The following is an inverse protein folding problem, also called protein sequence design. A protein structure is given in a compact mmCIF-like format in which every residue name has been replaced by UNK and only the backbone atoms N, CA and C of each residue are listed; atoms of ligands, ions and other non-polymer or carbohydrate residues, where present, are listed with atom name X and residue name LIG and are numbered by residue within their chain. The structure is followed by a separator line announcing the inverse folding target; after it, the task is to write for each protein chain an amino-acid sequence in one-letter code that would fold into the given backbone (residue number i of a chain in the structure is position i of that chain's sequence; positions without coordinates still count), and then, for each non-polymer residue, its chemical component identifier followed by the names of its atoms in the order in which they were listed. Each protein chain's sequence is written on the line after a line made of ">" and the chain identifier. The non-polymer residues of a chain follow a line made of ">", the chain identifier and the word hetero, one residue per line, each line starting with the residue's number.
data_IF_517951983989
#
_entry.id   IF_517951983989
#
_cell.length_a   1.000
_cell.length_b   1.000
_cell.length_c   1.000
_cell.angle_alpha   90.00
_cell.angle_beta   90.00
_cell.angle_gamma   90.00
#
_symmetry.space_group_name_H-M   'P 1'
#
loop_
_entity.id
_entity.type
_entity.pdbx_description
1 polymer ?
#
# COMPACT_ATOMS: atom_id res chain seq x y z
N UNK A 1 -2.02 -28.40 0.04
CA UNK A 1 -1.41 -27.22 -0.39
C UNK A 1 -1.49 -25.53 0.07
N UNK A 2 -1.07 -25.35 1.53
CA UNK A 2 -1.71 -24.02 2.11
C UNK A 2 -0.59 -23.09 1.34
N UNK A 3 -0.96 -22.27 0.29
CA UNK A 3 -0.44 -21.20 -0.69
C UNK A 3 -0.17 -20.14 0.47
N UNK A 4 1.01 -19.63 1.09
CA UNK A 4 1.61 -19.06 1.51
C UNK A 4 1.12 -17.95 0.32
N UNK A 5 0.26 -17.08 0.96
CA UNK A 5 -0.31 -15.89 0.22
C UNK A 5 0.63 -14.62 0.25
N UNK A 6 1.60 -14.72 -0.52
CA UNK A 6 2.85 -13.51 -0.91
C UNK A 6 2.10 -12.50 -0.52
N UNK A 7 2.42 -12.05 0.76
CA UNK A 7 2.02 -10.67 1.46
C UNK A 7 2.60 -9.36 0.33
N UNK A 8 2.31 -9.51 -0.82
CA UNK A 8 2.30 -8.11 -2.06
C UNK A 8 1.97 -7.14 -1.47
N UNK A 9 2.91 -6.09 -1.72
CA UNK A 9 3.21 -4.49 -1.19
C UNK A 9 1.52 -4.00 -2.46
N UNK A 10 0.89 -3.63 -2.03
CA UNK A 10 -0.06 -2.51 -2.73
C UNK A 10 0.53 -1.74 -3.16
N UNK A 11 0.37 -1.25 -4.56
CA UNK A 11 0.82 -0.01 -5.33
C UNK A 11 0.97 1.75 -4.89
N UNK A 12 -0.28 1.86 -3.94
CA UNK A 12 -0.65 2.92 -3.24
C UNK A 12 0.91 3.01 -1.95
N UNK A 13 1.47 2.53 -1.71
CA UNK A 13 2.55 2.32 -0.89
C UNK A 13 3.57 3.05 -1.31
N UNK A 14 3.67 2.29 -2.86
CA UNK A 14 4.80 3.02 -4.01
C UNK A 14 5.02 4.29 -3.76
N UNK A 15 3.26 5.22 -3.79
CA UNK A 15 3.39 6.65 -3.77
C UNK A 15 4.91 7.19 -2.63
N UNK A 16 4.39 6.79 -1.14
CA UNK A 16 5.74 7.27 -0.53
C UNK A 16 6.87 6.61 -0.85
N UNK A 17 6.85 5.67 -0.82
CA UNK A 17 8.40 4.86 -1.70
C UNK A 17 9.65 5.30 -2.18
N UNK A 18 8.35 6.19 -3.49
CA UNK A 18 9.18 6.97 -4.43
C UNK A 18 9.07 8.25 -4.52
N UNK A 19 8.59 8.96 -2.92
CA UNK A 19 9.36 10.08 -3.12
C UNK A 19 10.57 10.18 -2.48
N UNK A 20 10.50 8.96 -1.37
CA UNK A 20 11.68 8.56 -0.42
C UNK A 20 12.94 8.44 -1.58
N UNK A 21 12.36 7.40 -3.01
CA UNK A 21 13.40 7.42 -4.13
C UNK A 21 13.89 9.28 -3.85
N UNK A 22 13.51 9.68 -4.33
CA UNK A 22 13.68 11.38 -5.30
C UNK A 22 14.20 12.22 -4.34
N UNK A 23 14.15 12.18 -2.69
CA UNK A 23 15.01 12.03 -1.84
C UNK A 23 16.26 11.55 -1.63
N UNK A 24 16.63 10.23 -1.63
CA UNK A 24 17.44 9.23 -1.95
C UNK A 24 18.50 9.72 -3.22
N UNK A 25 17.77 9.91 -4.24
CA UNK A 25 19.24 10.53 -5.71
C UNK A 25 19.21 11.84 -5.36
N UNK A 26 18.68 12.76 -4.50
CA UNK A 26 18.97 13.83 -3.78
C UNK A 26 20.66 14.40 -3.05
N UNK A 27 20.88 12.48 -2.86
CA UNK A 27 21.59 12.28 -1.42
C UNK A 27 21.85 12.33 -0.16
N UNK A 28 19.77 12.30 0.10
CA UNK A 28 19.64 12.56 1.41
C UNK A 28 19.51 11.07 2.10
N UNK A 29 20.08 10.51 3.48
CA UNK A 29 19.81 8.89 4.13
C UNK A 29 17.82 9.01 4.10
N UNK A 30 18.14 7.68 3.57
CA UNK A 30 17.11 6.99 3.84
C UNK A 30 16.69 6.28 5.26
N UNK A 31 15.99 6.37 5.97
CA UNK A 31 15.68 5.39 6.93
C UNK A 31 14.11 4.86 7.08
N UNK A 32 14.34 3.82 6.76
CA UNK A 32 12.86 2.65 7.38
C UNK A 32 12.70 2.24 8.53
N UNK A 33 11.48 2.17 9.21
CA UNK A 33 11.02 1.86 10.30
C UNK A 33 10.01 0.83 10.40
N UNK A 34 10.40 -0.45 10.52
CA UNK A 34 9.40 -1.67 10.52
C UNK A 34 8.82 -1.64 12.37
N UNK A 35 7.59 -1.06 12.26
CA UNK A 35 7.16 -1.26 13.15
C UNK A 35 6.44 -2.65 13.88
N UNK A 36 7.76 -2.97 14.58
CA UNK A 36 7.73 -4.75 15.25
C UNK A 36 6.66 -4.84 16.68
N UNK A 37 7.28 -3.97 17.08
CA UNK A 37 6.37 -3.32 18.41
C UNK A 37 5.27 -2.36 18.68
N UNK A 38 5.10 -1.46 17.48
CA UNK A 38 3.82 -0.97 17.35
C UNK A 38 2.79 -1.84 16.45
N UNK A 39 3.24 -3.02 15.91
CA UNK A 39 2.05 -3.97 15.06
C UNK A 39 1.65 -4.53 16.18
N UNK A 40 2.19 -4.86 17.56
CA UNK A 40 1.33 -5.71 18.52
C UNK A 40 0.55 -4.50 19.03
N UNK A 41 0.40 -3.56 19.37
CA UNK A 41 -0.65 -2.80 19.18
C UNK A 41 -1.81 -2.64 18.49
N UNK A 42 -1.34 -2.10 17.26
CA UNK A 42 -2.05 -2.56 15.89
C UNK A 42 -2.43 -0.38 15.68
N UNK A 43 -2.51 -0.63 14.14
CA UNK A 43 -2.70 0.79 13.91
C UNK A 43 -4.30 0.99 14.12
N UNK A 44 -4.75 1.94 14.73
CA UNK A 44 -6.50 2.19 14.70
C UNK A 44 -6.67 3.30 13.63
N UNK A 45 -5.93 3.39 12.99
CA UNK A 45 -6.10 4.75 11.55
C UNK A 45 -7.33 4.21 10.53
N UNK A 46 -8.22 5.16 10.67
CA UNK A 46 -9.18 4.49 9.67
C UNK A 46 -9.94 3.34 10.12
N UNK A 47 -10.55 3.19 11.28
CA UNK A 47 -11.32 1.54 11.51
C UNK A 47 -11.94 1.86 12.52
N UNK A 48 -13.23 0.97 12.47
CA UNK A 48 -14.04 1.41 13.48
C UNK A 48 -14.28 0.48 14.66
N UNK A 49 -13.01 -1.12 14.76
CA UNK A 49 -12.65 -1.48 15.10
C UNK A 49 -11.52 -1.87 15.78
N UNK A 50 -10.79 -2.22 16.90
CA UNK A 50 -9.54 -2.26 17.25
C UNK A 50 -9.20 -4.24 16.32
N UNK A 51 -7.48 -3.58 16.01
CA UNK A 51 -7.39 -4.89 14.67
C UNK A 51 -6.70 -5.93 15.84
N UNK A 52 -6.84 -6.93 14.82
CA UNK A 52 -6.29 -8.65 15.48
C UNK A 52 -5.01 -7.90 15.98
N UNK A 53 -4.04 -8.86 17.21
CA UNK A 53 -2.85 -8.25 17.94
C UNK A 53 -1.81 -9.27 16.81
N UNK A 54 -1.11 -9.34 16.07
CA UNK A 54 -0.56 -9.80 15.53
C UNK A 54 1.08 -10.78 16.22
N UNK A 55 1.11 -11.84 16.04
CA UNK A 55 2.60 -12.64 16.86
C UNK A 55 3.59 -11.89 16.28
N UNK A 56 4.69 -11.86 17.24
CA UNK A 56 6.33 -11.19 16.69
C UNK A 56 6.72 -12.16 15.11
N UNK A 57 6.57 -13.28 15.48
CA UNK A 57 6.63 -14.24 13.72
C UNK A 57 6.20 -13.68 12.94
N UNK A 58 4.79 -13.84 12.84
CA UNK A 58 3.71 -12.74 11.76
C UNK A 58 4.41 -11.70 11.60
N UNK A 59 4.91 -10.53 12.61
CA UNK A 59 5.14 -9.60 12.24
C UNK A 59 6.98 -9.80 11.16
N UNK A 60 7.39 -10.48 11.97
CA UNK A 60 9.26 -10.56 11.47
C UNK A 60 8.71 -11.25 9.86
N UNK A 61 7.87 -12.31 9.82
CA UNK A 61 7.65 -12.44 8.68
C UNK A 61 7.44 -11.92 7.17
N UNK A 62 6.27 -11.03 7.86
CA UNK A 62 5.92 -9.61 7.15
C UNK A 62 6.97 -8.84 6.67
N UNK A 63 7.82 -8.80 7.83
CA UNK A 63 9.06 -7.37 7.60
C UNK A 63 9.59 -7.78 6.24
N UNK A 64 10.20 -9.63 7.04
CA UNK A 64 11.32 -9.95 5.41
C UNK A 64 10.27 -9.49 3.90
N UNK A 65 9.43 -9.71 4.01
CA UNK A 65 9.02 -9.54 2.62
C UNK A 65 8.25 -8.28 2.03
N UNK A 66 7.85 -7.49 2.87
CA UNK A 66 8.21 -5.89 2.57
C UNK A 66 9.79 -5.12 2.47
N UNK A 67 10.55 -5.56 3.25
CA UNK A 67 11.94 -5.10 2.80
C UNK A 67 12.48 -5.66 1.49
N UNK A 68 12.18 -6.61 1.11
CA UNK A 68 12.40 -7.18 -0.22
C UNK A 68 11.78 -6.48 -1.43
N UNK A 69 10.39 -6.30 -1.20
CA UNK A 69 9.60 -5.07 -1.98
C UNK A 69 10.07 -3.86 -2.32
N UNK A 70 10.24 -2.91 -0.79
CA UNK A 70 10.66 -1.47 -0.83
C UNK A 70 12.58 -1.66 -2.12
N UNK A 71 13.02 -2.21 -1.85
CA UNK A 71 14.14 -2.45 -2.34
C UNK A 71 14.65 -2.62 -3.59
N UNK A 72 12.64 -3.03 -4.71
CA UNK A 72 12.66 -2.93 -5.89
C UNK A 72 13.07 -1.55 -6.37
N UNK A 73 12.77 -0.20 -5.48
CA UNK A 73 12.34 1.46 -5.91
C UNK A 73 13.83 1.79 -4.72
N UNK A 74 13.97 1.42 -4.08
CA UNK A 74 15.24 2.07 -3.07
C UNK A 74 16.50 1.53 -2.90
N UNK A 75 17.68 2.22 -3.48
CA UNK A 75 19.02 1.76 -2.75
C UNK A 75 19.37 1.07 -1.86
N UNK A 76 19.36 -0.25 -1.60
CA UNK A 76 19.72 -0.83 -0.29
C UNK A 76 20.95 -0.28 0.32
N UNK A 77 22.04 0.05 -0.40
CA UNK A 77 23.06 0.75 0.32
C UNK A 77 22.88 1.94 1.00
N UNK A 78 21.91 2.92 0.37
CA UNK A 78 21.39 4.22 1.18
C UNK A 78 20.44 4.41 1.86
N UNK A 79 20.07 2.87 2.36
CA UNK A 79 18.56 2.70 3.14
C UNK A 79 19.11 1.96 4.40
N UNK A 80 19.10 2.79 5.57
CA UNK A 80 18.75 2.14 7.20
C UNK A 80 17.45 1.46 7.22
N UNK A 81 17.23 0.51 7.95
CA UNK A 81 16.20 -0.16 7.95
C UNK A 81 16.36 -0.78 9.51
N UNK A 82 15.22 -0.04 10.10
CA UNK A 82 15.04 -0.12 11.99
C UNK A 82 13.87 -0.77 12.16
N UNK A 83 14.01 -1.82 13.44
CA UNK A 83 12.79 -1.83 14.08
C UNK A 83 12.43 -0.89 15.49
N UNK A 84 11.06 -0.30 15.82
CA UNK A 84 11.11 0.06 16.58
C UNK A 84 10.55 -0.55 17.94
N UNK A 85 11.10 -2.24 18.22
CA UNK A 85 11.64 -3.11 19.36
C UNK A 85 12.83 -2.60 19.57
N UNK A 86 13.69 -1.75 18.78
CA UNK A 86 14.97 -1.87 19.39
C UNK A 86 15.44 -0.66 20.61
N UNK A 87 14.40 0.10 20.54
CA UNK A 87 13.81 1.12 21.37
C UNK A 87 12.60 0.88 22.51
N UNK A 88 11.48 0.52 22.26
CA UNK A 88 10.59 0.23 22.95
C UNK A 88 10.58 -1.02 23.42
N UNK A 89 11.11 -1.91 23.37
CA UNK A 89 11.91 -3.08 24.74
C UNK A 89 12.32 -2.42 25.34
N UNK A 90 13.62 -1.77 24.99
CA UNK A 90 14.03 -1.39 26.49
C UNK A 90 13.90 0.23 27.44
N UNK A 91 12.63 0.58 26.51
CA UNK A 91 12.00 1.70 27.94
C UNK A 91 11.08 1.21 28.68
N UNK A 92 12.10 1.24 30.34
CA UNK A 92 10.91 1.63 31.38
C UNK A 92 9.98 2.09 31.47
N UNK A 93 8.76 1.73 32.61
CA UNK A 93 7.44 2.38 32.95
C UNK A 93 7.56 4.04 33.09
N UNK A 94 9.13 4.23 33.69
CA UNK A 94 8.96 5.82 34.10
C UNK A 94 9.01 6.87 32.68
N UNK A 95 9.72 6.00 31.71
CA UNK A 95 10.14 6.60 30.06
C UNK A 95 8.60 6.88 29.72
N UNK A 96 7.89 5.57 29.34
CA UNK A 96 6.43 5.40 28.63
C UNK A 96 5.83 6.39 29.81
N UNK A 97 6.32 6.72 31.21
CA UNK A 97 5.25 7.64 31.42
C UNK A 97 5.44 9.15 30.63
N UNK A 98 6.58 9.09 30.90
CA UNK A 98 7.12 10.64 30.77
C UNK A 98 6.74 10.96 29.13
N UNK A 99 6.97 10.04 27.87
CA UNK A 99 6.23 9.97 26.87
C UNK A 99 5.01 10.05 27.12
N UNK A 100 3.57 9.50 27.68
CA UNK A 100 2.90 9.65 27.98
C UNK A 100 2.17 10.81 28.21
N UNK A 101 2.98 11.83 29.46
CA UNK A 101 2.90 12.88 29.27
C UNK A 101 2.94 14.41 28.62
N UNK A 102 3.72 13.55 27.63
CA UNK A 102 3.31 14.86 26.39
C UNK A 102 2.09 15.01 25.35
N UNK A 103 1.57 14.35 25.65
CA UNK A 103 0.20 14.54 24.91
C UNK A 103 -1.18 14.29 25.86
N UNK A 104 -2.23 15.34 25.74
CA UNK A 104 -2.96 15.29 26.79
C UNK A 104 -4.12 13.92 26.12
N UNK A 105 -4.97 13.49 26.90
CA UNK A 105 -6.30 12.75 26.16
C UNK A 105 -7.26 13.64 24.42
N UNK A 106 -7.11 15.03 25.63
CA UNK A 106 -8.31 16.03 24.49
C UNK A 106 -7.44 15.67 23.25
N UNK A 107 -6.07 16.36 23.38
CA UNK A 107 -5.40 16.46 21.55
C UNK A 107 -5.41 14.87 21.20
N UNK A 108 -5.65 13.89 21.51
CA UNK A 108 -5.24 12.33 21.33
C UNK A 108 -7.19 12.46 20.50
N UNK A 109 -7.65 12.57 21.13
CA UNK A 109 -9.14 12.86 20.63
C UNK A 109 -9.55 13.47 19.13
N UNK A 110 -8.90 14.53 19.04
CA UNK A 110 -8.68 15.21 17.61
C UNK A 110 -8.36 14.21 15.99
N UNK A 111 -7.77 13.20 16.78
CA UNK A 111 -8.25 12.64 15.70
C UNK A 111 -9.20 12.11 15.01
N UNK A 112 -9.59 12.14 13.76
CA UNK A 112 -11.01 11.92 13.05
C UNK A 112 -11.68 10.65 13.27
N UNK A 113 -10.59 9.00 13.16
CA UNK A 113 -11.26 8.26 13.70
C UNK A 113 -11.57 8.05 15.74
N UNK A 114 -10.59 8.89 16.40
CA UNK A 114 -11.00 8.16 18.20
C UNK A 114 -12.13 9.60 18.24
N UNK A 115 -12.21 10.47 17.48
CA UNK A 115 -13.03 11.36 17.49
C UNK A 115 -14.88 11.08 17.41
N UNK A 116 -14.51 10.20 16.25
CA UNK A 116 -15.96 9.44 15.52
C UNK A 116 -16.63 8.58 16.64
N UNK A 117 -15.50 7.62 16.66
CA UNK A 117 -15.68 6.19 17.87
C UNK A 117 -16.50 6.92 19.48
N UNK A 118 -15.35 8.07 19.71
CA UNK A 118 -15.48 8.78 20.89
C UNK A 118 -17.27 9.19 20.85
N UNK A 119 -17.40 10.12 20.38
CA UNK A 119 -18.92 10.61 19.82
C UNK A 119 -20.19 9.47 19.88
N UNK A 120 -19.73 8.59 19.20
CA UNK A 120 -20.40 7.14 18.72
C UNK A 120 -20.84 6.21 19.61
N UNK A 121 -20.10 6.85 21.31
CA UNK A 121 -19.89 6.27 22.42
C UNK A 121 -19.36 4.79 22.09
N UNK A 122 -18.56 4.20 20.59
CA UNK A 122 -18.20 3.40 20.95
C UNK A 122 -16.98 3.32 21.46
N UNK A 123 -16.46 1.84 22.28
CA UNK A 123 -15.25 1.52 22.75
C UNK A 123 -13.72 2.19 22.14
N UNK A 124 -12.91 2.77 23.04
CA UNK A 124 -11.38 2.82 22.68
C UNK A 124 -10.87 2.64 23.72
N UNK A 125 -9.88 1.72 23.53
CA UNK A 125 -8.67 0.77 24.35
C UNK A 125 -7.65 2.19 24.58
N UNK A 126 -7.19 1.56 26.24
CA UNK A 126 -5.96 2.58 26.18
C UNK A 126 -4.96 2.33 25.09
N UNK A 127 -4.34 1.22 25.08
CA UNK A 127 -3.30 1.07 24.17
C UNK A 127 -3.31 1.79 23.13
N UNK A 128 -5.05 1.97 22.31
CA UNK A 128 -4.85 2.70 21.31
C UNK A 128 -4.27 3.92 21.31
N UNK A 129 -4.39 4.53 22.57
CA UNK A 129 -4.43 6.66 22.75
C UNK A 129 -2.71 6.11 23.02
N UNK A 130 -1.52 5.31 22.78
CA UNK A 130 -0.27 5.12 22.87
C UNK A 130 0.20 4.99 21.16
N UNK A 131 -0.22 4.61 20.19
CA UNK A 131 0.15 4.68 19.20
C UNK A 131 0.11 5.73 18.60
N UNK A 132 -0.35 6.37 18.31
CA UNK A 132 0.12 8.05 17.76
C UNK A 132 1.77 8.45 18.90
N UNK A 133 1.48 8.10 19.91
CA UNK A 133 3.10 8.68 20.91
C UNK A 133 4.20 7.85 20.61
N UNK A 134 3.80 6.71 20.08
CA UNK A 134 4.64 5.35 20.13
C UNK A 134 5.03 6.01 18.43
N UNK A 135 4.75 5.91 17.37
CA UNK A 135 5.33 6.30 15.93
C UNK A 135 5.77 8.09 16.23
N UNK A 136 5.37 9.12 16.89
CA UNK A 136 5.92 9.45 17.14
C UNK A 136 7.17 9.94 17.51
N UNK A 137 7.31 9.03 18.65
CA UNK A 137 8.66 8.71 19.29
C UNK A 137 9.71 7.88 18.31
N UNK A 138 9.49 7.48 17.40
CA UNK A 138 10.04 6.89 16.15
C UNK A 138 10.95 7.64 15.89
N UNK A 139 10.04 9.04 15.12
CA UNK A 139 10.81 9.80 15.14
C UNK A 139 12.35 11.01 15.76
N UNK A 140 11.63 10.47 16.93
CA UNK A 140 12.33 10.98 18.57
C UNK A 140 13.73 10.34 18.43
N UNK A 141 13.53 9.25 18.26
CA UNK A 141 14.70 7.98 17.97
C UNK A 141 15.75 7.84 16.84
N UNK A 142 15.24 8.20 15.80
CA UNK A 142 15.82 8.69 14.78
C UNK A 142 16.51 9.53 14.94
N UNK A 143 16.31 10.88 15.10
CA UNK A 143 15.94 12.14 14.83
C UNK A 143 15.29 12.58 13.48
N UNK A 144 14.62 12.10 12.83
CA UNK A 144 14.43 12.47 11.93
C UNK A 144 14.11 14.06 11.19
N UNK A 145 14.90 14.56 10.31
CA UNK A 145 14.64 15.65 9.95
C UNK A 145 13.28 15.83 8.84
N UNK A 146 12.86 14.72 8.43
CA UNK A 146 11.62 14.76 7.18
C UNK A 146 10.90 13.35 7.73
N UNK A 147 9.95 13.42 7.85
CA UNK A 147 8.47 11.87 7.61
C UNK A 147 7.83 12.37 6.62
N UNK A 148 7.94 11.06 5.98
CA UNK A 148 6.65 11.14 5.06
C UNK A 148 5.90 9.92 5.06
N UNK A 149 4.33 10.44 4.88
CA UNK A 149 2.98 9.58 5.02
C UNK A 149 1.94 9.68 3.92
N UNK A 150 0.93 9.47 4.29
CA UNK A 150 -0.31 9.19 3.71
C UNK A 150 -0.97 10.54 4.45
N UNK A 151 -1.59 11.09 3.39
CA UNK A 151 -2.74 12.24 4.13
C UNK A 151 -2.81 11.68 5.44
N UNK A 152 -3.68 10.99 5.63
CA UNK A 152 -4.59 10.33 6.36
C UNK A 152 -3.59 9.83 7.79
N UNK A 153 -2.35 9.69 7.94
CA UNK A 153 -1.34 10.02 8.91
C UNK A 153 -0.84 11.11 8.83
N UNK A 154 -1.57 12.32 8.80
CA UNK A 154 -1.03 13.59 9.12
C UNK A 154 -0.86 14.09 10.64
N UNK A 155 -2.26 13.35 11.35
CA UNK A 155 -1.85 13.68 12.76
C UNK A 155 -0.96 12.83 13.63
N UNK A 156 -0.39 11.65 13.06
CA UNK A 156 0.61 10.84 13.79
C UNK A 156 1.93 11.69 13.61
N UNK A 157 2.00 11.66 12.28
CA UNK A 157 3.33 12.80 11.84
C UNK A 157 3.61 13.93 12.15
N UNK A 158 2.58 14.92 12.54
CA UNK A 158 2.43 16.05 13.50
C UNK A 158 3.00 15.74 14.70
N UNK A 159 2.01 14.97 15.67
CA UNK A 159 2.66 14.17 17.12
C UNK A 159 4.18 13.86 16.89
N UNK A 160 4.99 12.95 16.12
CA UNK A 160 6.60 13.05 16.14
C UNK A 160 6.95 14.56 16.06
N UNK A 161 6.74 15.47 15.57
CA UNK A 161 7.22 16.72 14.99
C UNK A 161 7.02 17.85 16.47
N UNK A 162 5.76 17.55 17.20
CA UNK A 162 5.27 17.90 19.10
C UNK A 162 6.82 17.13 19.67
N UNK A 163 6.33 15.57 19.72
CA UNK A 163 7.36 15.29 20.58
C UNK A 163 8.99 15.68 20.34
N UNK A 164 9.04 15.42 18.93
CA UNK A 164 10.72 15.89 19.23
C UNK A 164 11.34 17.72 19.51
N UNK A 165 10.51 18.44 19.51
CA UNK A 165 10.44 19.61 20.50
C UNK A 165 10.66 19.17 21.91
N UNK A 166 9.59 18.61 22.63
CA UNK A 166 9.44 18.20 23.79
C UNK A 166 10.58 17.81 24.00
N UNK A 167 11.47 16.71 23.64
CA UNK A 167 12.72 16.27 23.94
C UNK A 167 13.86 16.96 23.42
N UNK A 168 13.78 18.32 23.07
CA UNK A 168 14.91 19.13 22.71
C UNK A 168 15.74 19.14 21.41
N UNK A 169 14.88 18.11 20.24
CA UNK A 169 15.26 17.70 19.18
C UNK A 169 14.75 19.18 17.83
N UNK A 170 15.24 19.08 17.08
CA UNK A 170 14.60 20.25 16.00
C UNK A 170 13.83 19.50 15.58
N UNK A 171 12.47 20.14 15.17
CA UNK A 171 10.71 19.40 14.76
C UNK A 171 11.01 19.12 13.54
N UNK A 172 11.06 17.94 12.94
CA UNK A 172 10.96 17.41 11.39
C UNK A 172 9.85 18.28 10.50
N UNK A 173 9.99 18.07 8.97
CA UNK A 173 9.41 18.81 8.10
C UNK A 173 8.46 17.16 8.45
N UNK A 174 7.02 17.66 7.76
CA UNK A 174 5.87 16.51 7.87
C UNK A 174 5.45 16.90 6.18
N UNK A 175 5.73 15.61 5.27
CA UNK A 175 5.04 15.97 3.70
C UNK A 175 4.10 14.69 3.57
N UNK A 176 3.06 15.22 3.10
CA UNK A 176 1.98 14.20 3.29
C UNK A 176 2.22 13.49 1.27
N UNK A 177 1.62 13.14 1.33
CA UNK A 177 1.34 12.19 -0.27
C UNK A 177 -0.45 11.77 -0.53
N UNK A 178 -0.91 11.62 -1.14
CA UNK A 178 -2.36 11.48 -1.69
C UNK A 178 -2.30 10.04 -1.19
N UNK A 179 -3.19 9.56 -0.82
CA UNK A 179 -3.77 8.50 -0.91
C UNK A 179 -4.55 8.14 -2.63
N UNK A 180 -4.28 6.91 -2.91
CA UNK A 180 -4.14 6.44 -4.02
C UNK A 180 -5.53 5.26 -3.85
N UNK A 181 -6.85 5.97 -4.64
CA UNK A 181 -8.55 4.83 -4.92
C UNK A 181 -7.67 3.78 -5.26
N UNK A 182 -8.33 2.88 -4.76
CA UNK A 182 -8.61 1.56 -5.24
C UNK A 182 -9.08 0.81 -6.94
N UNK A 183 -9.36 -0.08 -7.16
CA UNK A 183 -10.41 -0.91 -8.35
C UNK A 183 -11.52 -0.07 -8.59
N UNK A 184 -11.77 -0.43 -7.30
CA UNK A 184 -13.14 0.07 -7.40
C UNK A 184 -13.79 1.45 -7.65
N UNK A 185 -12.84 2.30 -7.50
CA UNK A 185 -12.66 3.67 -7.93
C UNK A 185 -13.31 4.82 -7.50
N UNK A 186 -13.72 4.41 -5.51
CA UNK A 186 -14.24 5.17 -4.83
C UNK A 186 -13.49 4.77 -3.38
N UNK A 187 -13.12 3.44 -3.14
CA UNK A 187 -12.47 3.53 -1.47
C UNK A 187 -10.99 3.76 -1.88
N UNK A 188 -9.89 3.58 -1.02
CA UNK A 188 -8.53 3.93 -0.55
C UNK A 188 -7.82 2.22 -1.32
N UNK A 189 -7.06 1.90 -1.96
CA UNK A 189 -6.75 0.53 -2.48
C UNK A 189 -6.45 0.19 -1.10
N UNK A 190 -6.71 -0.87 -0.89
CA UNK A 190 -6.35 -1.70 0.25
C UNK A 190 -6.15 -3.11 0.00
N UNK A 191 -5.35 -4.10 0.52
CA UNK A 191 -5.53 -5.39 0.62
C UNK A 191 -6.26 -6.29 1.23
N UNK A 192 -6.92 -5.63 2.73
CA UNK A 192 -8.17 -5.72 2.96
C UNK A 192 -9.22 -6.00 2.64
N UNK A 193 -9.17 -5.16 1.48
CA UNK A 193 -10.60 -5.02 0.78
C UNK A 193 -10.50 -5.48 -0.39
N UNK A 194 -9.36 -5.82 -0.88
CA UNK A 194 -9.35 -6.83 -2.45
C UNK A 194 -9.08 -5.78 -3.56
N UNK A 195 -9.64 -4.53 -3.11
CA UNK A 195 -9.08 -3.27 -4.19
C UNK A 195 -7.91 -3.54 -4.86
N UNK A 196 -6.80 -3.79 -4.79
CA UNK A 196 -5.30 -3.57 -4.93
C UNK A 196 -4.60 -3.76 -5.97
N UNK A 197 -3.52 -3.35 -6.83
CA UNK A 197 -2.57 -4.15 -7.43
C UNK A 197 -1.55 -4.28 -6.76
N UNK A 198 -0.29 -5.50 -6.51
CA UNK A 198 0.43 -5.77 -6.09
C UNK A 198 1.47 -5.94 -6.72
N UNK A 199 2.57 -4.92 -6.11
CA UNK A 199 3.83 -5.18 -6.65
C UNK A 199 4.58 -6.03 -7.73
N UNK A 200 3.99 -7.59 -6.44
CA UNK A 200 4.76 -8.76 -6.76
C UNK A 200 3.79 -9.48 -7.72
N UNK A 201 2.71 -8.99 -8.14
CA UNK A 201 1.74 -9.90 -8.58
C UNK A 201 2.35 -10.36 -10.38
N UNK A 202 1.60 -10.89 -10.82
CA UNK A 202 2.27 -11.50 -12.39
C UNK A 202 1.87 -10.23 -13.32
N UNK A 203 2.61 -10.28 -14.59
CA UNK A 203 2.48 -9.29 -15.64
C UNK A 203 1.29 -8.86 -15.90
N UNK A 204 1.06 -10.11 -16.33
CA UNK A 204 -0.20 -10.54 -16.22
C UNK A 204 -1.56 -9.81 -15.74
N UNK A 205 -1.63 -10.16 -14.51
CA UNK A 205 -2.69 -10.01 -13.48
C UNK A 205 -2.43 -8.38 -13.18
N UNK A 206 -1.15 -7.58 -13.26
CA UNK A 206 -0.66 -6.62 -12.78
C UNK A 206 -1.86 -5.63 -14.10
N UNK A 207 -1.66 -6.01 -15.53
CA UNK A 207 -1.41 -5.51 -16.64
C UNK A 207 -3.38 -5.48 -16.94
N UNK A 208 -3.95 -6.60 -16.31
CA UNK A 208 -5.43 -6.68 -16.46
C UNK A 208 -6.14 -5.68 -15.67
N UNK A 209 -5.84 -5.40 -14.05
CA UNK A 209 -5.75 -4.89 -12.87
C UNK A 209 -5.96 -3.46 -13.61
N UNK A 210 -4.92 -3.06 -14.15
CA UNK A 210 -4.93 -1.88 -15.33
C UNK A 210 -5.79 -1.24 -15.56
N UNK A 211 -6.20 -2.44 -16.99
CA UNK A 211 -6.94 -2.45 -17.66
C UNK A 211 -8.56 -2.17 -17.24
N UNK A 212 -8.54 -2.77 -16.44
CA UNK A 212 -9.97 -2.32 -15.31
C UNK A 212 -10.34 -1.28 -14.51
N UNK A 213 -9.31 -0.19 -14.13
CA UNK A 213 -9.62 1.20 -13.29
C UNK A 213 -10.31 1.75 -14.50
N UNK A 214 -11.42 2.74 -13.38
CA UNK A 214 -11.75 3.50 -14.49
C UNK A 214 -11.54 4.88 -15.13
N UNK A 215 -12.07 5.03 -16.19
CA UNK A 215 -10.90 6.33 -17.20
C UNK A 215 -11.00 7.71 -16.11
N UNK A 216 -11.64 8.19 -15.71
CA UNK A 216 -11.43 9.28 -14.14
C UNK A 216 -9.89 9.02 -13.53
N UNK A 217 -9.82 7.63 -13.05
CA UNK A 217 -8.60 7.36 -12.55
C UNK A 217 -7.04 7.61 -13.09
N UNK A 218 -7.35 7.73 -14.37
CA UNK A 218 -6.08 7.01 -15.42
C UNK A 218 -4.91 8.32 -15.00
N UNK A 219 -5.33 9.81 -15.10
CA UNK A 219 -4.33 10.72 -14.67
C UNK A 219 -3.97 10.31 -12.96
N UNK A 220 -4.83 10.14 -12.44
CA UNK A 220 -4.30 10.28 -10.75
C UNK A 220 -3.01 8.86 -10.99
N UNK A 221 -3.18 7.76 -11.27
CA UNK A 221 -2.35 6.95 -11.40
C UNK A 221 -1.25 7.26 -12.10
N UNK A 222 -1.20 7.85 -13.36
CA UNK A 222 -0.04 8.47 -13.79
C UNK A 222 0.70 9.52 -12.65
N UNK A 223 0.08 10.08 -11.70
CA UNK A 223 0.61 11.21 -11.48
C UNK A 223 1.51 10.56 -9.97
N UNK A 224 0.56 9.79 -9.26
CA UNK A 224 1.44 9.25 -8.27
C UNK A 224 1.92 8.06 -8.02
N UNK A 225 1.96 7.13 -9.18
CA UNK A 225 2.40 6.10 -9.50
C UNK A 225 3.41 5.96 -10.15
N UNK A 226 3.40 7.05 -10.84
CA UNK A 226 5.10 7.08 -12.02
C UNK A 226 5.90 8.13 -12.18
N UNK A 227 6.85 8.20 -12.12
CA UNK A 227 7.77 9.54 -12.41
C UNK A 227 7.67 9.86 -13.84
N UNK A 228 6.38 11.00 -13.85
CA UNK A 228 5.51 11.57 -15.02
C UNK A 228 6.33 13.12 -15.03
N UNK A 229 6.86 13.37 -16.00
CA UNK A 229 7.50 15.15 -16.06
C UNK A 229 5.72 15.58 -16.21
N UNK A 230 6.01 16.78 -15.93
CA UNK A 230 5.13 17.56 -15.49
C UNK A 230 4.32 18.19 -16.97
N UNK A 231 5.31 18.08 -18.04
CA UNK A 231 4.72 18.81 -19.40
C UNK A 231 3.34 17.40 -19.46
N UNK A 232 4.52 15.83 -19.52
CA UNK A 232 3.83 14.33 -19.94
C UNK A 232 2.53 14.57 -18.97
N UNK A 233 2.42 15.11 -17.91
CA UNK A 233 1.18 15.06 -17.15
C UNK A 233 0.26 15.69 -17.72
N UNK A 234 0.46 17.34 -18.02
CA UNK A 234 -0.23 18.16 -18.81
C UNK A 234 -1.04 17.54 -20.01
N UNK A 235 0.32 17.05 -20.81
CA UNK A 235 -0.54 16.36 -22.17
C UNK A 235 -1.08 15.04 -22.04
N UNK A 236 -1.24 14.23 -21.14
CA UNK A 236 -2.01 13.30 -20.40
C UNK A 236 -3.59 13.93 -20.04
N UNK A 237 -3.42 15.08 -19.61
CA UNK A 237 -4.61 15.87 -19.12
C UNK A 237 -5.38 16.44 -20.12
N UNK A 238 -4.20 16.85 -21.05
CA UNK A 238 -5.40 16.98 -22.51
C UNK A 238 -6.09 15.90 -23.35
N UNK A 239 -5.51 15.23 -23.30
CA UNK A 239 -5.80 13.93 -24.06
C UNK A 239 -6.86 12.96 -23.37
N UNK A 240 -7.06 12.68 -22.46
CA UNK A 240 -8.23 12.67 -21.59
C UNK A 240 -9.51 13.45 -21.30
N UNK A 241 -9.41 14.99 -21.80
CA UNK A 241 -10.38 15.79 -21.92
C UNK A 241 -10.89 15.87 -23.44
N UNK A 242 -9.96 14.90 -24.41
CA UNK A 242 -10.59 14.87 -25.83
C UNK A 242 -11.42 14.09 -25.78
N UNK A 243 -12.85 14.41 -25.97
CA UNK A 243 -13.75 13.27 -26.44
C UNK A 243 -13.86 12.55 -27.28
N UNK A 244 -13.15 12.74 -28.60
CA UNK A 244 -12.77 11.71 -29.77
C UNK A 244 -11.33 10.24 -29.18
N UNK A 245 -10.62 11.03 -27.81
CA UNK A 245 -9.34 10.05 -27.15
C UNK A 245 -9.80 9.17 -26.45
N UNK A 246 -9.09 7.91 -27.28
CA UNK A 246 -9.90 6.31 -26.69
C UNK A 246 -8.70 6.14 -25.49
N UNK A 247 -9.53 6.16 -23.68
CA UNK A 247 -8.92 6.14 -22.81
C UNK A 247 -8.37 4.54 -23.03
N UNK A 248 -8.46 3.80 -23.57
CA UNK A 248 -7.77 2.13 -23.75
C UNK A 248 -6.50 2.34 -23.98
N UNK A 249 -6.00 3.29 -24.70
CA UNK A 249 -4.66 3.18 -25.02
C UNK A 249 -3.48 3.72 -24.09
N UNK A 250 -4.21 4.93 -23.35
CA UNK A 250 -3.69 5.48 -22.20
C UNK A 250 -3.71 4.47 -20.49
N UNK A 251 -4.84 4.07 -20.78
CA UNK A 251 -4.60 2.62 -20.02
C UNK A 251 -3.68 1.39 -20.40
N UNK A 252 -3.45 1.06 -21.45
CA UNK A 252 -2.52 0.04 -22.21
C UNK A 252 -0.73 0.75 -21.37
N UNK A 253 -0.48 1.79 -21.90
CA UNK A 253 0.54 2.79 -21.99
C UNK A 253 1.12 2.39 -20.41
N UNK A 254 -0.13 2.91 -19.38
CA UNK A 254 0.01 2.55 -17.56
C UNK A 254 0.34 1.24 -17.33
N UNK A 255 -0.60 0.60 -17.70
CA UNK A 255 -0.36 -1.26 -17.45
C UNK A 255 1.25 -1.40 -18.31
N UNK A 256 1.78 -1.51 -19.39
CA UNK A 256 2.73 -1.91 -20.11
C UNK A 256 4.68 -1.15 -18.65
N UNK A 257 3.68 0.30 -18.56
CA UNK A 257 4.66 0.97 -17.47
C UNK A 257 4.73 0.22 -16.21
N UNK A 258 3.35 -0.03 -15.25
CA UNK A 258 3.49 -0.43 -14.05
C UNK A 258 4.31 -2.02 -14.14
N UNK A 259 3.94 -2.21 -15.17
CA UNK A 259 4.77 -3.96 -15.35
C UNK A 259 5.92 -3.58 -15.22
N UNK A 260 6.71 -2.86 -16.58
CA UNK A 260 7.89 -2.66 -16.58
C UNK A 260 8.77 -1.99 -15.19
N UNK A 261 7.83 -1.46 -14.45
CA UNK A 261 8.60 -0.87 -13.48
C UNK A 261 9.28 -1.98 -12.21
N UNK A 262 8.20 -2.98 -12.15
CA UNK A 262 8.42 -4.06 -10.67
C UNK A 262 8.68 -5.47 -11.62
N UNK A 263 9.03 -5.48 -13.04
CA UNK A 263 9.51 -6.64 -13.63
C UNK A 263 10.20 -6.40 -14.24
N UNK A 264 10.17 -6.18 -16.02
CA UNK A 264 11.33 -5.61 -16.66
C UNK A 264 10.13 -5.25 -17.82
N UNK A 265 11.15 -4.39 -18.83
CA UNK A 265 10.63 -3.92 -19.64
C UNK A 265 9.77 -4.47 -20.87
N UNK A 266 10.81 -5.84 -21.04
CA UNK A 266 10.30 -6.66 -22.05
C UNK A 266 8.78 -7.52 -20.94
N UNK A 267 8.76 -7.88 -20.08
CA UNK A 267 7.76 -8.34 -19.40
C UNK A 267 6.61 -7.31 -19.27
N UNK A 268 6.67 -5.83 -19.28
CA UNK A 268 5.58 -4.93 -19.87
C UNK A 268 5.12 -4.90 -21.23
N UNK A 269 5.87 -5.01 -22.21
CA UNK A 269 5.90 -5.29 -23.69
C UNK A 269 4.80 -6.53 -24.25
N UNK A 270 5.50 -7.97 -22.77
CA UNK A 270 4.74 -9.04 -23.10
C UNK A 270 3.29 -9.10 -22.82
N UNK A 271 3.18 -8.34 -21.47
CA UNK A 271 1.99 -8.56 -20.93
C UNK A 271 0.78 -7.68 -21.88
N UNK A 272 1.19 -6.50 -22.16
CA UNK A 272 0.45 -5.51 -23.39
C UNK A 272 -0.17 -6.62 -24.77
N UNK A 273 0.90 -7.08 -25.21
CA UNK A 273 0.60 -7.72 -26.59
C UNK A 273 -0.02 -8.90 -26.37
N UNK A 274 0.10 -9.80 -25.03
CA UNK A 274 -1.26 -10.80 -24.69
C UNK A 274 -2.30 -10.43 -24.46
N UNK A 275 -2.02 -9.23 -23.49
CA UNK A 275 -3.58 -8.51 -23.50
C UNK A 275 -4.50 -8.53 -25.13
N UNK A 276 -3.80 -7.44 -25.78
CA UNK A 276 -3.81 -7.37 -26.97
C UNK A 276 -4.81 -8.33 -28.12
N UNK A 277 -3.98 -9.76 -28.32
CA UNK A 277 -4.35 -11.18 -28.79
C UNK A 277 -5.47 -11.52 -27.86
N UNK A 278 -5.37 -11.25 -26.80
CA UNK A 278 -6.61 -12.25 -26.18
C UNK A 278 -8.06 -11.18 -25.93
N UNK A 279 -7.64 -10.28 -25.93
CA UNK A 279 -8.99 -9.42 -25.82
C UNK A 279 -9.59 -8.36 -26.88
N UNK A 280 -8.74 -8.33 -27.91
CA UNK A 280 -8.93 -7.54 -28.57
C UNK A 280 -8.56 -8.17 -29.86
N UNK A 281 -8.03 -9.35 -30.21
CA UNK A 281 -8.07 -10.52 -31.15
C UNK A 281 -8.95 -11.51 -31.26
N UNK A 282 -9.72 -11.80 -30.16
CA UNK A 282 -10.21 -12.68 -28.89
C UNK A 282 -9.21 -14.06 -29.64
N UNK A 283 -8.34 -13.93 -29.76
CA UNK A 283 -7.61 -15.15 -29.72
C UNK A 283 -7.47 -15.84 -27.90
N UNK A 284 -6.95 -17.42 -28.16
CA UNK A 284 -6.95 -18.18 -26.72
C UNK A 284 -5.59 -17.42 -25.90
N UNK A 285 -5.84 -17.29 -24.56
CA UNK A 285 -4.62 -17.41 -24.00
C UNK A 285 -3.18 -18.29 -23.96
N UNK A 286 -2.01 -18.03 -23.92
CA UNK A 286 -0.84 -18.81 -23.58
C UNK A 286 -1.62 -20.00 -22.71
N UNK A 287 -1.73 -19.61 -21.71
CA UNK A 287 -1.78 -20.58 -20.19
C UNK A 287 -3.52 -20.97 -20.04
N UNK A 288 -3.83 -21.94 -20.03
CA UNK A 288 -5.35 -21.97 -20.06
C UNK A 288 -5.31 -23.32 -19.20
N UNK A 289 -5.91 -22.87 -18.22
CA UNK A 289 -6.11 -23.92 -17.16
C UNK A 289 -6.66 -25.67 -17.83
N UNK A 290 -5.94 -26.95 -18.29
CA UNK A 290 -6.56 -27.91 -18.26
C UNK A 290 -7.32 -28.36 -16.89
N UNK A 291 -8.56 -29.03 -17.36
CA UNK A 291 -9.51 -29.61 -16.26
C UNK A 291 -9.96 -31.26 -16.58
N UNK A 292 -9.55 -31.87 -15.82
CA UNK A 292 -9.57 -33.61 -16.38
C UNK A 292 -11.32 -33.80 -16.31
N UNK A 293 -11.78 -34.01 -17.48
CA UNK A 293 -13.72 -34.42 -17.31
C UNK A 293 -13.60 -36.02 -17.78
N UNK A 294 -12.07 -36.46 -17.55
CA UNK A 294 -12.35 -38.43 -17.90
C UNK A 294 -13.48 -38.91 -16.54
N UNK A 295 -13.42 -38.61 -15.21
CA UNK A 295 -14.04 -38.75 -14.05
C UNK A 295 -15.85 -38.86 -14.57
N UNK A 296 -16.12 -38.00 -15.19
CA UNK A 296 -17.24 -37.89 -16.06
C UNK A 296 -17.69 -38.79 -16.94
N UNK A 297 -19.11 -40.22 -16.18
CA UNK A 297 -19.18 -41.36 -17.55
C UNK A 297 -21.00 -40.66 -17.83
N UNK A 298 -21.12 -39.79 -18.24
CA UNK A 298 -22.47 -39.07 -18.61
C UNK A 298 -22.59 -37.53 -19.00
N UNK A 299 -23.20 -37.45 -19.88
CA UNK A 299 -23.24 -35.98 -19.95
C UNK A 299 -23.46 -34.97 -18.47
N UNK A 300 -22.61 -34.20 -18.61
CA UNK A 300 -22.55 -33.54 -17.25
C UNK A 300 -23.53 -31.41 -17.69
N UNK A 301 -23.75 -31.23 -16.84
CA UNK A 301 -23.94 -30.41 -16.85
C UNK A 301 -22.96 -28.97 -16.80
N UNK A 302 -23.00 -28.29 -17.45
CA UNK A 302 -21.42 -26.79 -17.45
C UNK A 302 -21.41 -26.30 -16.75
N UNK A 303 -22.02 -26.05 -15.67
CA UNK A 303 -21.85 -25.16 -13.84
C UNK A 303 -21.56 -25.99 -13.44
N UNK A 304 -21.62 -27.87 -12.79
CA UNK A 304 -20.78 -28.62 -12.60
C UNK A 304 -19.57 -28.77 -12.82
N UNK A 305 -19.03 -28.46 -13.84
CA UNK A 305 -17.52 -28.37 -14.80
C UNK A 305 -16.71 -27.08 -13.86
N UNK A 306 -17.50 -26.04 -14.54
CA UNK A 306 -17.46 -24.66 -13.70
C UNK A 306 -16.90 -24.63 -12.49
N UNK A 307 -17.95 -25.61 -11.57
CA UNK A 307 -17.45 -25.31 -10.12
C UNK A 307 -16.49 -26.29 -9.65
N UNK A 308 -16.51 -27.63 -10.28
CA UNK A 308 -15.48 -28.83 -10.06
C UNK A 308 -13.99 -28.14 -10.50
N UNK A 309 -14.22 -27.38 -11.21
CA UNK A 309 -12.79 -26.58 -12.23
C UNK A 309 -12.08 -25.39 -11.06
N UNK A 310 -13.48 -24.68 -10.09
CA UNK A 310 -13.00 -23.39 -9.27
C UNK A 310 -12.78 -22.61 -10.35
N UNK A 311 -13.46 -22.49 -11.37
CA UNK A 311 -13.78 -21.14 -12.21
C UNK A 311 -14.79 -20.89 -11.98
N UNK A 312 -16.01 -20.84 -11.37
CA UNK A 312 -16.83 -20.51 -10.58
C UNK A 312 -17.34 -20.76 -8.80
N UNK A 313 -17.70 -20.03 -8.35
CA UNK A 313 -17.23 -20.10 -6.82
C UNK A 313 -18.91 -20.99 -6.27
N UNK A 314 -20.04 -21.26 -7.48
CA UNK A 314 -21.35 -21.63 -6.92
C UNK A 314 -21.97 -21.98 -8.09
N UNK A 315 -23.10 -22.69 -7.37
CA UNK A 315 -23.83 -22.87 -8.95
C UNK A 315 -24.83 -21.92 -9.44
N UNK A 316 -24.90 -20.72 -8.84
CA UNK A 316 -25.61 -20.02 -9.22
C UNK A 316 -25.44 -18.26 -8.86
#
# INVERSE_FOLDING_TARGET
>A
MTGVQTCALPICHTVGIRKLKQFQDLGHQIVLIIGDYTGLVGDPSGRSVTRPQLTYDQVMANAKTYQQQFFKILDKSKTEVHFNGEWFSKMNFKEIMNLASKFTVARILERDDFEKRYKAGSPISIHELFYPLMQGYDSVAIRADVEIGATEQKFNLLTGRSIQQDYGIEPQLVLTTPVLVGLDGHQRMSKSIGNYIGIDESPKDIFGKVMSISDSMIYSYFELVKDVSIDRLSEIKEQLSDKNANPMNMKKELGETLVAMYHSADAGKGAREEFERVFSNHELPDDIPEFDCSSYKEAVWIVTILTDSKLSKSNG
#
